data_IF_587879005485
#
_entry.id   IF_587879005485
#
_cell.length_a   1.000
_cell.length_b   1.000
_cell.length_c   1.000
_cell.angle_alpha   90.00
_cell.angle_beta   90.00
_cell.angle_gamma   90.00
#
_symmetry.space_group_name_H-M   'P 1'
#
loop_
_entity.id
_entity.type
_entity.pdbx_description
1 polymer ?
#
# COMPACT_ATOMS: atom_id res chain seq x y z
N UNK A 1 19.53 -37.41 -31.83
CA UNK A 1 17.84 -37.49 -32.14
C UNK A 1 18.10 -35.96 -30.61
N UNK A 2 17.11 -35.25 -31.26
CA UNK A 2 17.32 -33.84 -30.21
C UNK A 2 15.91 -33.34 -29.77
N UNK A 3 16.52 -33.07 -28.65
CA UNK A 3 14.83 -32.70 -27.85
C UNK A 3 14.81 -31.19 -27.95
N UNK A 4 13.67 -30.90 -28.57
CA UNK A 4 12.58 -29.63 -28.68
C UNK A 4 11.71 -29.20 -27.33
N UNK A 5 12.12 -28.19 -26.52
CA UNK A 5 11.12 -27.61 -25.73
C UNK A 5 10.36 -27.18 -25.89
N UNK A 6 8.82 -27.16 -25.88
CA UNK A 6 8.21 -25.80 -26.34
C UNK A 6 8.12 -24.74 -25.59
N UNK A 7 8.98 -23.32 -26.03
CA UNK A 7 8.68 -22.34 -24.62
C UNK A 7 7.24 -21.47 -25.29
N UNK A 8 6.75 -21.26 -24.26
CA UNK A 8 5.62 -20.40 -24.08
C UNK A 8 6.12 -19.42 -24.27
N UNK A 9 5.64 -18.09 -25.36
CA UNK A 9 6.22 -16.44 -25.63
C UNK A 9 5.22 -16.24 -24.83
N UNK A 10 5.83 -15.19 -23.94
CA UNK A 10 4.46 -14.39 -22.89
C UNK A 10 4.83 -13.07 -23.71
N UNK A 11 3.69 -12.28 -24.18
CA UNK A 11 3.59 -11.10 -25.13
C UNK A 11 3.96 -9.96 -23.57
N UNK A 12 4.46 -8.89 -23.19
CA UNK A 12 4.51 -8.06 -22.71
C UNK A 12 3.84 -7.12 -23.25
N UNK A 13 2.76 -6.51 -22.63
CA UNK A 13 2.25 -5.34 -23.50
C UNK A 13 3.22 -4.05 -22.75
N UNK A 14 4.33 -3.02 -23.61
CA UNK A 14 5.14 -2.09 -23.02
C UNK A 14 4.12 -0.88 -23.70
N UNK A 15 3.29 -0.41 -23.04
CA UNK A 15 2.78 0.66 -22.89
C UNK A 15 3.10 2.56 -22.03
N UNK A 16 4.17 3.01 -22.96
CA UNK A 16 4.00 4.81 -22.36
C UNK A 16 4.28 4.93 -21.02
N UNK A 17 5.74 4.92 -20.90
CA UNK A 17 6.49 5.90 -20.34
C UNK A 17 5.68 7.86 -20.77
N UNK A 18 4.64 8.09 -19.42
CA UNK A 18 4.82 9.27 -19.91
C UNK A 18 6.15 10.34 -19.85
N UNK A 19 6.24 10.88 -20.94
CA UNK A 19 7.62 11.94 -21.05
C UNK A 19 7.42 13.04 -20.29
N UNK A 20 8.44 12.80 -19.40
CA UNK A 20 9.60 14.37 -19.11
C UNK A 20 10.22 14.13 -20.13
N UNK A 21 10.06 15.57 -20.95
CA UNK A 21 10.34 17.12 -20.55
C UNK A 21 10.03 17.66 -21.61
N UNK A 22 9.21 19.06 -20.74
CA UNK A 22 9.53 20.13 -21.68
C UNK A 22 7.72 20.96 -21.01
N UNK A 23 8.34 21.50 -19.65
CA UNK A 23 7.78 22.77 -18.84
C UNK A 23 8.92 23.86 -19.17
N UNK A 24 8.50 24.49 -19.95
CA UNK A 24 9.13 26.10 -20.28
C UNK A 24 9.43 26.82 -19.05
N UNK A 25 10.51 26.76 -19.10
CA UNK A 25 11.63 27.52 -17.63
C UNK A 25 11.46 29.30 -18.44
N UNK A 26 10.51 29.55 -18.29
CA UNK A 26 10.39 31.14 -18.50
C UNK A 26 11.14 32.17 -17.66
N UNK A 27 11.82 32.93 -17.97
CA UNK A 27 12.48 34.35 -17.22
C UNK A 27 13.83 33.69 -16.57
N UNK A 28 14.57 34.49 -17.27
CA UNK A 28 15.84 35.01 -16.63
C UNK A 28 15.85 35.64 -15.66
N UNK A 29 16.90 36.00 -15.06
CA UNK A 29 17.57 36.55 -14.04
C UNK A 29 17.31 37.75 -14.70
N UNK A 30 16.83 39.02 -14.46
CA UNK A 30 16.97 40.32 -14.53
C UNK A 30 18.85 40.33 -14.43
N UNK A 31 19.72 40.67 -15.90
CA UNK A 31 20.52 41.41 -16.12
C UNK A 31 20.66 42.67 -15.58
N UNK A 32 21.53 43.09 -14.83
CA UNK A 32 21.68 44.31 -13.69
C UNK A 32 22.38 45.35 -15.31
N UNK A 33 21.17 45.71 -16.17
CA UNK A 33 21.45 46.76 -17.01
C UNK A 33 21.18 48.48 -16.12
N UNK A 34 21.84 48.94 -15.86
CA UNK A 34 22.35 50.38 -15.41
C UNK A 34 22.16 50.93 -16.99
N UNK A 35 21.41 52.12 -16.40
CA UNK A 35 21.48 53.46 -17.37
C UNK A 35 19.88 53.44 -17.62
N UNK A 36 19.06 54.64 -17.47
CA UNK A 36 19.45 55.75 -17.51
C UNK A 36 18.37 56.74 -16.64
N UNK A 37 18.66 57.40 -15.30
CA UNK A 37 18.06 58.79 -15.18
C UNK A 37 18.27 59.44 -13.81
N UNK A 38 19.19 60.35 -14.64
CA UNK A 38 20.08 61.46 -14.78
C UNK A 38 19.47 61.78 -13.04
N UNK A 39 20.81 62.34 -12.06
CA UNK A 39 21.04 63.20 -11.51
C UNK A 39 20.74 64.90 -11.68
N UNK A 40 19.48 65.47 -11.25
CA UNK A 40 19.44 66.48 -11.16
C UNK A 40 19.26 66.80 -9.65
N UNK A 41 20.53 67.69 -9.47
CA UNK A 41 20.58 68.73 -8.07
C UNK A 41 19.68 69.23 -7.77
N UNK A 42 18.84 69.02 -6.27
CA UNK A 42 19.04 69.92 -5.10
C UNK A 42 18.96 69.76 -3.56
N UNK A 43 19.87 70.94 -3.30
CA UNK A 43 20.33 70.65 -2.12
C UNK A 43 19.20 71.64 -1.23
N UNK A 44 19.33 70.60 -0.01
CA UNK A 44 18.94 71.37 1.39
C UNK A 44 17.83 70.40 1.70
N UNK A 45 17.50 70.41 2.86
CA UNK A 45 16.93 69.92 4.51
C UNK A 45 16.95 68.73 4.86
N UNK A 46 17.18 68.34 6.06
CA UNK A 46 17.19 67.42 7.24
C UNK A 46 15.40 66.93 6.78
N UNK A 47 14.97 66.57 6.19
CA UNK A 47 13.58 65.87 6.58
C UNK A 47 13.44 64.59 6.96
N UNK A 48 12.99 64.54 8.20
CA UNK A 48 12.42 63.59 8.63
C UNK A 48 12.63 62.04 8.42
N UNK A 49 13.40 61.29 8.56
CA UNK A 49 13.77 59.46 8.66
C UNK A 49 12.09 58.95 9.19
N UNK A 50 11.53 59.28 9.46
CA UNK A 50 9.92 59.06 10.48
C UNK A 50 9.06 59.17 9.14
N UNK A 51 9.24 58.26 8.25
CA UNK A 51 7.82 58.31 7.03
C UNK A 51 7.73 56.76 6.40
N UNK A 52 8.01 56.26 7.35
CA UNK A 52 7.58 54.17 7.20
C UNK A 52 6.02 54.25 7.14
N UNK A 53 5.37 55.00 5.86
CA UNK A 53 3.79 54.83 5.27
C UNK A 53 3.59 53.51 4.86
N UNK A 54 3.96 52.64 5.93
CA UNK A 54 2.90 51.15 5.80
C UNK A 54 1.58 51.49 6.76
N UNK A 55 1.13 52.16 5.96
CA UNK A 55 -0.33 53.14 6.75
C UNK A 55 -1.09 51.85 6.52
N UNK A 56 -1.21 50.34 6.49
CA UNK A 56 -2.46 49.61 7.40
C UNK A 56 -2.55 49.92 9.07
N UNK A 57 -3.13 50.41 9.60
CA UNK A 57 -3.40 50.74 11.34
C UNK A 57 -3.64 49.46 11.64
N UNK A 58 -2.13 48.21 11.42
CA UNK A 58 -3.00 46.58 12.15
C UNK A 58 -3.35 46.85 13.26
N UNK A 59 -4.65 47.01 13.74
CA UNK A 59 -5.13 46.53 14.81
C UNK A 59 -5.01 45.57 15.69
N UNK A 60 -4.76 45.92 16.96
CA UNK A 60 -3.74 44.50 18.28
C UNK A 60 -4.94 44.13 18.22
N UNK A 61 -6.09 44.30 18.68
CA UNK A 61 -7.51 43.17 18.49
C UNK A 61 -7.84 42.55 17.05
N UNK A 62 -7.27 42.71 15.92
CA UNK A 62 -7.39 42.26 14.22
C UNK A 62 -6.17 41.10 14.70
N UNK A 63 -5.23 41.11 15.19
CA UNK A 63 -3.82 40.22 15.35
C UNK A 63 -4.22 39.06 16.47
N UNK A 64 -5.17 39.81 17.17
CA UNK A 64 -5.58 39.12 18.30
C UNK A 64 -6.69 37.61 17.99
N UNK A 65 -7.18 38.27 17.35
CA UNK A 65 -8.54 37.47 16.55
C UNK A 65 -7.90 36.39 15.30
N UNK A 66 -6.90 36.90 14.97
CA UNK A 66 -6.11 36.01 13.60
C UNK A 66 -5.26 34.91 14.73
N UNK A 67 -4.08 35.56 15.32
CA UNK A 67 -4.16 34.37 16.20
C UNK A 67 -4.98 32.91 16.94
N UNK A 68 -5.93 33.86 17.24
CA UNK A 68 -7.34 32.62 17.73
C UNK A 68 -7.47 32.03 16.47
N UNK A 69 -8.17 32.53 15.84
CA UNK A 69 -8.51 32.00 14.30
C UNK A 69 -7.28 30.63 14.40
N UNK A 70 -6.15 30.87 14.00
CA UNK A 70 -5.24 30.11 13.78
C UNK A 70 -4.74 28.79 14.59
N UNK A 71 -5.16 29.40 15.96
CA UNK A 71 -4.58 28.36 16.82
C UNK A 71 -6.40 27.21 16.96
N UNK A 72 -7.53 27.67 16.61
CA UNK A 72 -8.90 27.30 15.90
C UNK A 72 -8.53 26.03 15.39
N UNK A 73 -7.60 26.87 14.32
CA UNK A 73 -7.37 25.97 12.94
C UNK A 73 -6.28 24.65 13.15
N UNK A 74 -5.49 24.89 14.09
CA UNK A 74 -4.85 24.23 14.40
C UNK A 74 -5.17 22.68 15.12
N UNK A 75 -5.95 23.43 16.11
CA UNK A 75 -6.90 22.44 17.27
C UNK A 75 -7.76 21.59 16.31
N UNK A 76 -8.54 21.88 15.27
CA UNK A 76 -9.27 21.43 14.20
C UNK A 76 -8.33 20.28 13.46
N UNK A 77 -7.04 20.85 13.00
CA UNK A 77 -6.40 20.24 12.03
C UNK A 77 -6.04 18.82 13.00
N UNK A 78 -5.26 19.17 14.45
CA UNK A 78 -5.09 17.79 15.15
C UNK A 78 -5.92 16.75 15.20
N UNK A 79 -7.42 17.24 15.35
CA UNK A 79 -8.47 16.45 15.85
C UNK A 79 -8.76 15.82 14.61
N UNK A 80 -8.73 16.17 13.19
CA UNK A 80 -8.87 15.66 12.28
C UNK A 80 -7.67 14.56 11.39
N UNK A 81 -6.23 14.98 12.37
CA UNK A 81 -5.61 13.78 12.07
C UNK A 81 -5.71 12.87 13.09
N UNK A 82 -6.10 12.91 14.04
CA UNK A 82 -6.19 12.00 14.77
C UNK A 82 -7.26 11.15 14.68
N UNK A 83 -8.49 11.49 14.21
CA UNK A 83 -9.64 11.04 13.55
C UNK A 83 -9.52 10.00 12.05
N UNK A 84 -8.47 10.16 11.37
CA UNK A 84 -7.96 10.26 10.29
C UNK A 84 -6.82 8.48 10.45
N UNK A 85 -5.65 8.91 11.66
CA UNK A 85 -4.92 8.04 11.62
C UNK A 85 -5.39 7.08 12.66
N UNK A 86 -6.82 7.18 13.26
CA UNK A 86 -7.70 6.23 14.14
C UNK A 86 -8.18 5.47 13.31
N UNK A 87 -8.69 5.73 12.00
CA UNK A 87 -9.38 5.18 10.95
C UNK A 87 -8.61 4.28 10.14
N UNK A 88 -7.68 4.72 9.33
CA UNK A 88 -6.81 3.80 8.90
C UNK A 88 -5.68 3.13 9.81
N UNK A 89 -5.83 3.10 11.20
CA UNK A 89 -5.47 1.95 12.04
C UNK A 89 -6.84 0.83 12.52
N UNK A 90 -7.85 1.21 12.48
CA UNK A 90 -8.92 0.47 12.41
C UNK A 90 -9.10 -0.55 10.98
N UNK A 91 -8.80 0.00 10.13
CA UNK A 91 -8.53 -0.51 8.74
C UNK A 91 -7.40 -1.85 8.19
N UNK A 92 -6.23 -0.90 9.02
CA UNK A 92 -5.41 -2.19 9.09
C UNK A 92 -5.18 -3.38 9.81
N UNK A 93 -6.04 -3.21 10.93
CA UNK A 93 -6.68 -4.25 11.98
C UNK A 93 -7.46 -5.27 11.46
N UNK A 94 -8.40 -4.45 10.31
CA UNK A 94 -9.55 -5.31 10.08
C UNK A 94 -8.70 -6.25 8.94
N UNK A 95 -7.78 -5.82 8.01
CA UNK A 95 -7.06 -6.59 6.70
C UNK A 95 -6.31 -7.93 7.63
N UNK A 96 -5.44 -7.45 8.88
CA UNK A 96 -4.93 -8.43 9.72
C UNK A 96 -6.22 -9.72 9.99
N UNK A 97 -7.18 -9.27 10.33
CA UNK A 97 -8.11 -10.39 10.60
C UNK A 97 -9.08 -10.95 9.93
N UNK A 98 -8.38 -10.34 8.31
CA UNK A 98 -9.24 -10.89 7.31
C UNK A 98 -8.23 -11.85 6.87
N UNK A 99 -7.45 -11.46 6.75
CA UNK A 99 -5.53 -12.49 6.46
C UNK A 99 -5.58 -13.63 7.06
N UNK A 100 -5.94 -13.65 8.22
CA UNK A 100 -6.06 -14.92 9.52
C UNK A 100 -7.41 -15.80 9.03
N UNK A 101 -8.55 -14.69 9.10
CA UNK A 101 -9.17 -16.00 8.26
C UNK A 101 -9.32 -16.85 7.50
N UNK A 102 -8.65 -16.32 5.80
CA UNK A 102 -8.20 -16.73 5.15
C UNK A 102 -7.17 -17.73 5.68
N UNK A 103 -6.29 -17.41 6.08
CA UNK A 103 -4.69 -18.92 6.64
C UNK A 103 -5.65 -19.87 7.34
N UNK A 104 -6.58 -19.80 8.18
CA UNK A 104 -7.56 -20.54 8.92
C UNK A 104 -8.29 -21.59 7.82
N UNK A 105 -8.93 -20.79 7.04
CA UNK A 105 -9.71 -21.65 5.89
C UNK A 105 -8.86 -22.45 4.74
N UNK A 106 -7.73 -21.99 4.88
CA UNK A 106 -6.55 -22.32 4.00
C UNK A 106 -5.99 -23.94 4.94
N UNK A 107 -5.52 -23.76 5.68
CA UNK A 107 -5.50 -24.64 6.92
C UNK A 107 -6.73 -25.81 6.94
N UNK A 108 -7.91 -25.17 7.65
CA UNK A 108 -8.92 -26.78 7.25
C UNK A 108 -8.90 -26.99 6.15
N UNK A 109 -8.54 -26.47 5.26
CA UNK A 109 -9.01 -27.40 3.49
C UNK A 109 -7.36 -27.99 3.17
N UNK A 110 -7.02 -27.81 3.83
CA UNK A 110 -5.37 -28.79 3.67
C UNK A 110 -5.65 -29.77 4.60
N UNK A 111 -6.16 -29.74 5.66
CA UNK A 111 -6.47 -31.26 6.83
C UNK A 111 -7.98 -31.52 6.41
N UNK A 112 -8.80 -31.19 5.80
CA UNK A 112 -9.33 -32.24 5.57
C UNK A 112 -8.85 -32.68 4.14
N UNK A 113 -8.40 -32.53 3.12
CA UNK A 113 -7.68 -33.37 2.01
C UNK A 113 -6.98 -34.29 2.88
N UNK A 114 -5.76 -33.83 3.65
CA UNK A 114 -4.81 -35.03 4.14
C UNK A 114 -5.72 -36.10 5.03
N UNK A 115 -7.30 -36.04 5.90
CA UNK A 115 -7.63 -36.61 6.06
C UNK A 115 -8.68 -37.58 5.25
N UNK A 116 -8.93 -37.17 4.47
CA UNK A 116 -9.57 -37.95 2.88
C UNK A 116 -8.46 -38.64 2.37
N UNK A 117 -7.02 -38.57 2.61
CA UNK A 117 -6.25 -39.00 1.71
C UNK A 117 -5.98 -40.30 2.85
N UNK A 118 -5.89 -40.09 4.22
CA UNK A 118 -5.46 -40.87 5.08
C UNK A 118 -6.80 -42.06 5.20
N UNK A 119 -7.90 -41.67 4.89
CA UNK A 119 -8.76 -42.56 4.89
C UNK A 119 -8.88 -43.52 3.83
N UNK A 120 -8.81 -43.10 3.42
CA UNK A 120 -8.71 -43.77 1.52
C UNK A 120 -7.01 -44.72 1.50
N UNK A 121 -6.26 -44.72 2.15
CA UNK A 121 -5.12 -45.24 2.30
C UNK A 121 -5.01 -47.01 3.38
N UNK A 122 -6.73 -46.40 4.25
CA UNK A 122 -6.97 -47.20 4.94
C UNK A 122 -7.72 -47.75 4.66
N UNK A 123 -8.50 -47.70 3.43
CA UNK A 123 -9.63 -48.25 2.81
C UNK A 123 -8.65 -49.55 2.18
N UNK A 124 -7.62 -48.82 1.25
CA UNK A 124 -6.96 -49.84 0.29
C UNK A 124 -6.24 -50.61 1.41
N UNK A 125 -6.02 -50.25 2.49
CA UNK A 125 -5.25 -51.23 3.12
C UNK A 125 -6.49 -52.64 3.81
N UNK A 126 -7.25 -52.16 4.05
CA UNK A 126 -8.03 -52.92 4.75
C UNK A 126 -8.96 -53.76 3.60
N UNK A 127 -9.29 -53.54 2.56
CA UNK A 127 -9.48 -54.57 0.78
C UNK A 127 -8.45 -55.33 0.94
N UNK A 128 -7.17 -55.09 1.11
CA UNK A 128 -6.13 -56.03 1.01
C UNK A 128 -5.96 -57.09 2.09
N UNK A 129 -6.31 -56.81 3.19
CA UNK A 129 -6.18 -57.62 4.26
C UNK A 129 -7.56 -58.53 4.41
N UNK A 130 -8.84 -57.90 3.67
CA UNK A 130 -10.11 -58.84 3.50
C UNK A 130 -9.81 -60.09 2.43
N UNK A 131 -9.39 -59.45 0.70
CA UNK A 131 -8.88 -60.48 -0.07
C UNK A 131 -7.74 -61.46 0.69
N UNK A 132 -6.59 -61.16 1.36
CA UNK A 132 -5.77 -62.02 2.03
C UNK A 132 -6.00 -62.95 2.85
N UNK A 133 -7.30 -62.64 3.39
CA UNK A 133 -8.10 -63.27 4.79
C UNK A 133 -8.94 -64.36 3.69
N UNK A 134 -9.69 -63.81 2.93
CA UNK A 134 -10.51 -64.50 1.78
C UNK A 134 -9.65 -65.81 0.87
N UNK A 135 -8.58 -65.33 0.61
CA UNK A 135 -7.76 -66.31 0.11
C UNK A 135 -7.25 -67.35 1.15
N UNK A 136 -7.10 -66.88 2.31
CA UNK A 136 -6.22 -67.90 3.43
C UNK A 136 -7.45 -68.99 3.90
N UNK A 137 -8.73 -68.42 3.97
CA UNK A 137 -10.07 -69.03 4.10
C UNK A 137 -10.20 -69.90 3.54
N UNK A 138 -10.01 -69.56 1.81
CA UNK A 138 -10.32 -70.40 0.61
C UNK A 138 -9.21 -71.36 0.48
N UNK A 139 -7.77 -71.23 0.71
CA UNK A 139 -7.27 -72.20 1.28
C UNK A 139 -7.46 -73.30 2.67
N UNK A 140 -7.89 -72.98 3.73
CA UNK A 140 -8.48 -74.13 5.10
C UNK A 140 -9.61 -74.62 4.72
N UNK A 141 -10.19 -74.25 3.50
CA UNK A 141 -11.22 -75.04 3.35
C UNK A 141 -11.16 -76.37 2.29
N UNK A 142 -10.20 -75.89 1.60
CA UNK A 142 -9.95 -76.85 0.50
C UNK A 142 -8.58 -78.15 1.12
N UNK A 143 -8.23 -77.34 1.88
CA UNK A 143 -6.86 -78.66 2.94
C UNK A 143 -7.94 -79.98 4.08
N UNK A 144 -9.23 -79.46 4.04
CA UNK A 144 -9.81 -79.95 4.93
C UNK A 144 -10.41 -81.30 3.88
N UNK A 145 -10.91 -81.18 2.58
CA UNK A 145 -11.57 -82.07 1.90
C UNK A 145 -10.45 -83.19 1.13
N UNK A 146 -9.36 -82.95 0.85
CA UNK A 146 -8.34 -83.66 0.63
C UNK A 146 -7.18 -84.35 2.09
N UNK A 147 -7.91 -84.34 3.56
CA UNK A 147 -7.30 -84.89 4.82
C UNK A 147 -8.28 -86.24 5.25
#
# INVERSE_FOLDING_TARGET
MATETPAVSMVVPDEGTPGETHLAKNDGAPDPGEELLSNASSGGDPVDDAACTSASPFSYAELEREAEADSTRLDHYHAFSKDLVSGLRGMAQQHDLFTDLLRTTDYMKAFASQRKNSEDQLRLRLEEAEASLSTARGRMRLSGIFS
#
